data_IF_447706101572
#
_entry.id   IF_447706101572
#
_cell.length_a   1.000
_cell.length_b   1.000
_cell.length_c   1.000
_cell.angle_alpha   90.00
_cell.angle_beta   90.00
_cell.angle_gamma   90.00
#
_symmetry.space_group_name_H-M   'P 1'
#
loop_
_entity.id
_entity.type
_entity.pdbx_description
1 polymer ?
#
# COMPACT_ATOMS: atom_id res chain seq x y z
N UNK A 1 -17.70 -8.46 14.92
CA UNK A 1 -16.79 -8.00 14.29
C UNK A 1 -15.41 -9.24 13.68
N UNK A 2 -15.44 -8.79 12.46
CA UNK A 2 -14.66 -10.05 11.69
C UNK A 2 -12.94 -9.98 11.93
N UNK A 3 -12.40 -10.88 12.39
CA UNK A 3 -10.83 -10.71 12.91
C UNK A 3 -10.06 -10.09 12.30
N UNK A 4 -9.79 -9.83 12.06
CA UNK A 4 -8.92 -8.67 11.59
C UNK A 4 -7.15 -9.57 11.18
N UNK A 5 -6.85 -10.18 10.02
CA UNK A 5 -5.42 -10.75 9.52
C UNK A 5 -4.17 -10.48 10.37
N UNK A 6 -3.39 -10.90 10.33
CA UNK A 6 -1.90 -10.31 10.47
C UNK A 6 -1.40 -9.14 9.24
N UNK A 7 -1.73 -9.11 8.39
CA UNK A 7 -1.21 -8.49 7.17
C UNK A 7 -2.01 -7.14 7.41
N UNK A 8 -3.50 -7.05 7.69
CA UNK A 8 -3.91 -5.84 7.51
C UNK A 8 -3.72 -5.30 8.50
N UNK A 9 -3.40 -5.82 9.94
CA UNK A 9 -2.93 -5.24 11.05
C UNK A 9 -1.29 -4.78 10.30
N UNK A 10 -0.33 -5.28 10.07
CA UNK A 10 0.90 -5.22 9.19
C UNK A 10 0.72 -3.39 8.73
N UNK A 11 0.18 -3.60 7.68
CA UNK A 11 -0.57 -2.44 6.99
C UNK A 11 -1.23 -1.41 7.54
N UNK A 12 -1.67 -1.20 8.66
CA UNK A 12 -2.63 -0.49 9.55
C UNK A 12 -0.87 -0.02 10.15
N UNK A 13 -0.28 -0.66 10.91
CA UNK A 13 0.79 -0.11 11.95
C UNK A 13 1.66 0.60 10.75
N UNK A 14 2.30 0.55 9.35
CA UNK A 14 3.05 0.57 8.77
C UNK A 14 2.47 2.08 8.13
N UNK A 15 0.90 2.60 7.91
CA UNK A 15 0.31 3.55 7.45
C UNK A 15 0.80 4.63 8.65
N UNK A 16 1.23 4.66 10.22
CA UNK A 16 1.28 5.82 10.51
C UNK A 16 2.51 6.09 10.12
N UNK A 17 3.80 5.26 9.59
CA UNK A 17 5.16 5.90 9.15
C UNK A 17 4.92 7.19 8.18
N UNK A 18 4.32 7.15 7.30
CA UNK A 18 4.05 8.36 6.78
C UNK A 18 3.62 9.18 7.40
N UNK A 19 3.51 9.64 8.59
CA UNK A 19 2.98 10.87 9.09
C UNK A 19 4.27 11.17 9.40
N UNK A 20 5.43 10.33 10.16
CA UNK A 20 6.79 10.93 10.75
C UNK A 20 7.62 11.14 9.42
N UNK A 21 7.37 11.06 8.04
CA UNK A 21 8.05 11.40 6.78
C UNK A 21 9.37 9.84 6.67
N UNK A 22 8.64 8.81 7.56
CA UNK A 22 9.60 7.67 7.38
C UNK A 22 9.38 6.83 6.43
N UNK A 23 9.99 6.41 5.19
CA UNK A 23 9.59 5.31 4.29
C UNK A 23 9.31 3.89 4.89
N UNK A 24 7.60 3.68 3.81
CA UNK A 24 7.33 2.53 4.54
C UNK A 24 7.55 1.04 3.52
N UNK A 25 8.14 1.81 2.41
CA UNK A 25 9.16 0.88 1.52
C UNK A 25 10.63 0.37 2.53
N UNK A 26 10.98 1.51 2.65
CA UNK A 26 12.63 0.93 3.15
C UNK A 26 12.21 0.33 4.87
N UNK A 27 10.74 0.61 5.19
CA UNK A 27 10.90 0.49 6.70
C UNK A 27 10.40 -1.18 6.65
N UNK A 28 9.29 -1.65 5.50
CA UNK A 28 9.52 -2.93 5.23
C UNK A 28 10.79 -3.75 4.99
N UNK A 29 11.51 -3.07 3.95
CA UNK A 29 12.91 -4.07 3.52
C UNK A 29 13.84 -4.27 4.79
N UNK A 30 13.85 -3.28 5.60
CA UNK A 30 14.62 -3.26 6.44
C UNK A 30 14.06 -4.89 7.62
N UNK A 31 12.86 -4.33 7.86
CA UNK A 31 11.96 -5.25 9.37
C UNK A 31 12.06 -7.14 8.37
N UNK A 32 12.03 -6.98 7.49
CA UNK A 32 12.29 -8.20 6.54
C UNK A 32 13.96 -9.00 6.31
N UNK A 33 14.62 -8.22 6.33
CA UNK A 33 15.96 -8.25 6.78
C UNK A 33 16.41 -8.83 8.10
N UNK A 34 15.64 -7.90 9.31
CA UNK A 34 16.39 -8.14 10.66
C UNK A 34 15.41 -9.66 10.99
N UNK A 35 14.79 -10.36 10.39
CA UNK A 35 13.35 -11.35 10.74
C UNK A 35 14.00 -12.48 10.22
N UNK A 36 14.93 -12.24 8.91
CA UNK A 36 15.59 -13.44 8.34
C UNK A 36 16.62 -13.43 8.93
N UNK A 37 17.40 -12.74 9.40
CA UNK A 37 18.66 -12.62 9.97
C UNK A 37 18.43 -13.58 11.37
N UNK A 38 17.76 -13.18 11.82
CA UNK A 38 17.34 -13.79 13.56
C UNK A 38 16.55 -14.95 13.34
N UNK A 39 15.54 -15.54 12.23
CA UNK A 39 15.57 -16.83 12.10
C UNK A 39 16.85 -17.89 11.41
N UNK A 40 17.83 -17.01 11.08
CA UNK A 40 18.84 -17.63 10.14
C UNK A 40 19.89 -18.52 11.65
N UNK A 41 19.68 -17.37 12.45
CA UNK A 41 20.49 -17.79 13.52
C UNK A 41 19.62 -18.64 14.97
N UNK A 42 18.43 -18.42 14.72
CA UNK A 42 17.70 -19.07 16.20
C UNK A 42 17.02 -20.71 15.41
N UNK A 43 16.63 -20.37 14.04
CA UNK A 43 15.68 -21.34 13.43
C UNK A 43 14.60 -21.46 13.51
N UNK A 44 14.35 -20.29 14.77
CA UNK A 44 12.70 -20.40 15.40
C UNK A 44 11.87 -19.98 13.87
N UNK A 45 10.62 -21.23 13.67
CA UNK A 45 9.94 -21.47 12.52
C UNK A 45 8.69 -20.19 12.33
N UNK A 46 8.52 -19.60 13.46
CA UNK A 46 7.70 -18.34 13.80
C UNK A 46 8.37 -16.96 12.74
N UNK A 47 9.48 -16.97 13.29
CA UNK A 47 9.86 -16.01 11.98
C UNK A 47 9.45 -16.24 10.55
N UNK A 48 9.13 -17.54 10.15
CA UNK A 48 9.13 -17.16 8.77
C UNK A 48 8.19 -16.78 8.31
N UNK A 49 6.77 -17.13 9.34
CA UNK A 49 5.39 -16.51 8.76
C UNK A 49 5.53 -14.81 8.88
N UNK A 50 6.42 -14.13 9.87
CA UNK A 50 6.60 -13.21 10.02
C UNK A 50 7.04 -12.28 8.86
N UNK A 51 7.94 -13.15 8.55
CA UNK A 51 8.81 -12.71 6.82
C UNK A 51 8.00 -12.85 6.04
N UNK A 52 7.01 -13.75 5.97
CA UNK A 52 5.66 -13.93 4.57
C UNK A 52 4.59 -12.83 4.86
N UNK A 53 3.87 -12.44 5.91
CA UNK A 53 3.18 -11.79 6.09
C UNK A 53 3.54 -10.34 5.72
N UNK A 54 4.92 -9.93 6.09
CA UNK A 54 5.28 -8.79 5.85
C UNK A 54 5.69 -8.63 4.36
N UNK A 55 6.12 -10.03 3.79
CA UNK A 55 6.41 -9.70 2.09
C UNK A 55 5.22 -9.22 1.32
N UNK A 56 4.04 -9.75 1.81
CA UNK A 56 2.55 -10.26 1.54
C UNK A 56 2.31 -8.23 1.96
N UNK A 57 2.38 -8.22 3.27
CA UNK A 57 2.09 -6.60 3.32
C UNK A 57 2.75 -5.57 2.44
N UNK A 58 4.20 -5.77 1.94
CA UNK A 58 5.25 -5.14 1.16
C UNK A 58 4.39 -4.88 -0.55
N UNK A 59 4.17 -6.29 -1.02
CA UNK A 59 3.30 -6.73 -2.39
C UNK A 59 1.82 -5.96 -2.49
N UNK A 60 0.79 -5.93 -0.85
CA UNK A 60 -0.23 -5.94 -0.97
C UNK A 60 -0.24 -4.02 -1.24
N UNK A 61 0.68 -3.52 0.18
CA UNK A 61 0.41 -1.73 -0.40
C UNK A 61 1.28 -1.40 -1.57
N UNK A 62 1.39 -2.26 -2.48
CA UNK A 62 1.99 -1.68 -3.95
C UNK A 62 3.38 -1.63 -3.84
N UNK A 63 4.09 -1.95 -3.26
CA UNK A 63 5.63 -2.11 -3.55
C UNK A 63 5.76 -2.90 -4.63
N UNK A 64 6.66 -2.95 -5.74
CA UNK A 64 6.98 -3.80 -6.59
C UNK A 64 8.11 -5.28 -6.22
N UNK A 65 8.26 -6.10 -6.33
CA UNK A 65 8.75 -7.59 -5.95
C UNK A 65 10.50 -7.11 -6.63
N UNK A 66 10.20 -6.42 -7.75
CA UNK A 66 11.44 -6.24 -8.93
C UNK A 66 12.15 -5.64 -7.80
N UNK A 67 11.97 -4.50 -7.31
CA UNK A 67 12.28 -3.29 -6.65
C UNK A 67 13.63 -4.03 -4.93
N UNK A 68 12.89 -5.07 -4.57
CA UNK A 68 13.59 -6.13 -3.70
C UNK A 68 14.06 -6.98 -4.05
N UNK A 69 14.19 -7.74 -5.27
CA UNK A 69 13.93 -9.23 -5.49
C UNK A 69 15.43 -9.95 -5.12
N UNK A 70 16.91 -9.26 -5.29
CA UNK A 70 18.07 -9.15 -4.88
C UNK A 70 18.26 -9.71 -3.64
N UNK A 71 17.24 -8.40 -2.95
CA UNK A 71 18.11 -8.97 -1.50
C UNK A 71 16.92 -10.31 -0.93
N UNK A 72 15.36 -9.96 -1.92
CA UNK A 72 14.41 -11.18 -0.98
C UNK A 72 14.31 -12.32 -1.66
N UNK A 73 14.95 -12.90 -2.59
CA UNK A 73 14.79 -13.98 -3.38
C UNK A 73 15.26 -14.93 -2.76
N UNK A 74 16.34 -14.71 -2.29
CA UNK A 74 17.20 -15.74 -1.19
C UNK A 74 15.88 -16.74 -0.12
N UNK A 75 15.71 -15.04 0.35
CA UNK A 75 15.02 -15.40 1.88
C UNK A 75 13.52 -16.16 1.22
N UNK A 76 12.74 -15.77 0.20
CA UNK A 76 11.48 -16.30 0.00
C UNK A 76 12.04 -18.07 -0.65
N UNK A 77 12.85 -18.16 -1.25
CA UNK A 77 13.14 -19.41 -1.57
C UNK A 77 13.66 -20.59 -0.67
N UNK A 78 14.19 -19.72 0.39
CA UNK A 78 14.58 -20.87 1.65
C UNK A 78 13.60 -20.80 2.47
N UNK A 79 12.33 -20.17 2.83
CA UNK A 79 10.90 -20.31 3.11
C UNK A 79 9.69 -21.25 2.27
N UNK A 80 9.46 -20.52 1.18
CA UNK A 80 8.65 -21.05 0.06
C UNK A 80 8.68 -22.34 -0.64
N UNK A 81 10.60 -22.24 -0.98
CA UNK A 81 10.88 -22.94 -2.51
C UNK A 81 9.88 -22.74 -3.63
N UNK A 82 9.37 -24.25 -4.40
CA UNK A 82 8.84 -23.83 -5.67
C UNK A 82 7.63 -22.83 -5.43
N UNK A 83 6.99 -22.50 -4.12
CA UNK A 83 5.86 -21.44 -4.00
C UNK A 83 6.07 -20.53 -4.26
N UNK A 84 7.32 -19.60 -4.48
CA UNK A 84 7.47 -18.46 -4.29
C UNK A 84 6.81 -17.89 -5.46
N UNK A 85 6.85 -18.32 -6.72
CA UNK A 85 6.53 -17.50 -7.57
C UNK A 85 4.78 -17.25 -7.82
N UNK A 86 4.18 -18.22 -7.04
CA UNK A 86 2.81 -18.28 -7.13
C UNK A 86 2.33 -17.48 -5.73
N UNK A 87 3.34 -17.04 -4.46
CA UNK A 87 3.07 -16.56 -3.75
C UNK A 87 2.97 -14.73 -4.06
N UNK A 88 4.32 -14.74 -4.96
CA UNK A 88 4.34 -13.37 -5.68
C UNK A 88 3.21 -12.80 -6.83
N UNK A 89 2.76 -13.98 -6.86
CA UNK A 89 1.83 -13.45 -8.35
C UNK A 89 0.31 -13.36 -7.20
N UNK A 90 -0.05 -13.84 -6.55
CA UNK A 90 -0.96 -14.03 -5.91
C UNK A 90 -1.23 -12.22 -5.21
N UNK A 91 0.15 -12.30 -4.73
CA UNK A 91 0.43 -10.70 -3.49
C UNK A 91 0.62 -9.52 -4.10
N UNK A 92 1.34 -9.77 -5.19
CA UNK A 92 2.16 -8.34 -6.38
C UNK A 92 0.95 -8.21 -6.96
N UNK A 93 0.22 -9.04 -7.37
CA UNK A 93 -1.44 -8.11 -8.36
C UNK A 93 -1.93 -7.46 -8.14
N UNK A 94 -1.52 -6.66 -6.82
CA UNK A 94 -2.35 -5.22 -6.36
C UNK A 94 -2.25 -3.84 -6.03
N UNK A 95 -0.62 -4.30 -7.27
CA UNK A 95 -0.44 -2.72 -7.55
C UNK A 95 -0.53 -3.03 -9.62
N UNK A 96 -2.06 -1.27 -9.24
CA UNK A 96 -2.66 -1.30 -11.01
C UNK A 96 -2.24 -0.32 -11.30
N UNK A 97 -1.58 -0.20 -12.49
CA UNK A 97 -0.70 0.77 -13.76
C UNK A 97 -1.85 0.97 -14.15
N UNK A 98 -2.57 2.38 -14.17
CA UNK A 98 -3.48 2.94 -15.18
C UNK A 98 -3.18 4.35 -15.48
N UNK A 99 -3.86 4.67 -16.63
CA UNK A 99 -3.70 5.97 -17.47
C UNK A 99 -3.79 7.14 -16.48
N UNK A 100 -3.51 8.07 -16.46
CA UNK A 100 -4.19 9.26 -15.18
C UNK A 100 -4.82 9.79 -15.95
N UNK A 101 -6.23 9.49 -15.73
CA UNK A 101 -7.56 10.10 -16.15
C UNK A 101 -8.44 10.79 -14.63
N UNK A 102 -9.39 11.42 -15.12
CA UNK A 102 -10.31 12.25 -14.20
C UNK A 102 -11.50 10.61 -13.54
N UNK A 103 -11.59 9.90 -14.72
CA UNK A 103 -12.75 8.65 -14.63
C UNK A 103 -11.88 7.80 -13.95
N UNK A 104 -10.17 7.35 -14.48
CA UNK A 104 -9.56 6.03 -13.35
C UNK A 104 -9.67 6.56 -11.97
N UNK A 105 -9.22 7.77 -11.67
CA UNK A 105 -9.21 8.29 -10.04
C UNK A 105 -10.52 8.23 -9.51
N UNK A 106 -11.34 8.81 -10.16
CA UNK A 106 -13.19 8.53 -9.89
C UNK A 106 -13.22 6.65 -9.46
N UNK A 107 -12.65 5.91 -10.20
CA UNK A 107 -13.24 4.60 -10.12
C UNK A 107 -12.44 3.94 -8.81
N UNK A 108 -11.19 4.24 -8.40
CA UNK A 108 -10.28 4.15 -7.60
C UNK A 108 -10.86 4.88 -6.18
N UNK A 109 -11.45 5.70 -6.40
CA UNK A 109 -12.04 6.63 -5.09
C UNK A 109 -13.24 5.80 -4.41
N UNK A 110 -13.83 5.09 -5.57
CA UNK A 110 -15.11 4.21 -5.52
C UNK A 110 -16.48 5.16 -4.80
N UNK A 111 -17.12 4.93 -3.99
CA UNK A 111 -18.67 5.45 -3.78
C UNK A 111 -18.60 6.39 -2.84
N UNK A 112 -18.95 7.39 -3.26
CA UNK A 112 -18.26 9.01 -2.29
C UNK A 112 -19.71 9.50 -1.86
N UNK A 113 -20.24 8.76 -0.99
CA UNK A 113 -21.73 9.33 -0.30
C UNK A 113 -21.48 11.01 0.13
N UNK A 114 -22.37 11.90 -0.36
CA UNK A 114 -22.50 13.38 0.33
C UNK A 114 -22.68 13.40 1.87
N UNK A 115 -22.11 13.82 2.45
CA UNK A 115 -21.75 14.00 3.98
C UNK A 115 -21.03 15.08 3.95
N UNK A 116 -21.33 15.59 5.29
CA UNK A 116 -20.81 17.06 5.58
C UNK A 116 -19.37 17.29 5.81
N UNK A 117 -19.12 15.83 6.59
CA UNK A 117 -17.66 15.64 7.41
C UNK A 117 -16.70 14.99 6.02
N UNK A 118 -16.96 14.89 4.75
CA UNK A 118 -15.79 14.59 4.25
C UNK A 118 -15.17 15.21 3.69
N UNK A 119 -13.74 15.09 3.10
CA UNK A 119 -13.01 16.39 2.77
C UNK A 119 -13.17 16.75 1.77
N UNK A 120 -14.21 16.57 0.79
CA UNK A 120 -14.46 17.49 -0.19
C UNK A 120 -16.00 17.17 -0.83
N UNK A 121 -16.22 17.62 -2.35
CA UNK A 121 -17.37 17.01 -3.06
C UNK A 121 -16.38 16.00 -4.13
N UNK A 122 -16.72 15.11 -4.36
CA UNK A 122 -15.58 13.92 -5.10
C UNK A 122 -15.31 14.31 -6.17
N UNK A 123 -15.96 15.42 -7.08
CA UNK A 123 -15.27 16.51 -8.28
C UNK A 123 -14.29 16.97 -7.77
N UNK A 124 -14.16 18.25 -6.66
CA UNK A 124 -13.17 18.72 -6.13
C UNK A 124 -12.35 18.03 -5.87
N UNK A 125 -12.44 16.96 -5.26
CA UNK A 125 -11.78 15.87 -4.94
C UNK A 125 -10.48 15.19 -6.19
N UNK A 126 -11.17 14.52 -7.12
CA UNK A 126 -10.69 13.86 -8.28
C UNK A 126 -10.08 15.18 -8.86
N UNK A 127 -10.60 16.09 -9.16
CA UNK A 127 -9.56 17.11 -9.82
C UNK A 127 -8.20 17.65 -8.86
N UNK A 128 -8.35 17.83 -7.89
CA UNK A 128 -7.33 18.31 -6.68
C UNK A 128 -6.05 17.06 -7.01
N UNK A 129 -6.54 15.97 -7.07
CA UNK A 129 -5.42 14.36 -6.63
C UNK A 129 -5.26 14.32 -8.57
N UNK A 130 -5.92 14.82 -9.43
CA UNK A 130 -5.23 14.64 -10.99
C UNK A 130 -4.10 16.18 -10.78
N UNK A 131 -4.26 17.40 -10.58
CA UNK A 131 -3.62 18.03 -10.61
C UNK A 131 -1.99 18.04 -9.96
N UNK A 132 -2.16 16.99 -8.78
CA UNK A 132 -1.07 17.10 -7.77
C UNK A 132 -0.33 16.10 -8.52
N UNK A 133 -0.76 14.97 -9.11
CA UNK A 133 -0.12 13.31 -9.57
C UNK A 133 -0.17 14.36 -10.88
N UNK A 134 -0.59 15.11 -11.48
CA UNK A 134 -0.11 15.87 -13.33
C UNK A 134 1.18 16.58 -13.06
N UNK A 135 1.30 17.42 -11.96
CA UNK A 135 2.25 18.88 -11.73
C UNK A 135 3.23 18.07 -10.49
N UNK A 136 2.92 17.00 -10.19
CA UNK A 136 4.11 16.06 -9.17
C UNK A 136 4.39 16.97 -7.92
N UNK A 137 2.90 17.23 -7.42
CA UNK A 137 3.02 18.18 -6.21
C UNK A 137 3.35 17.34 -5.50
N UNK A 138 4.50 16.99 -5.04
CA UNK A 138 5.22 16.04 -3.68
C UNK A 138 4.85 16.46 -2.23
N UNK A 139 4.21 15.25 -1.37
CA UNK A 139 3.52 15.18 -0.33
C UNK A 139 2.67 14.31 -0.72
N UNK A 140 2.14 13.99 0.70
CA UNK A 140 0.92 13.36 1.03
C UNK A 140 -0.58 13.54 1.26
N UNK A 141 -1.38 13.30 0.97
CA UNK A 141 -2.90 13.61 1.09
C UNK A 141 -3.98 12.66 1.24
N UNK A 142 -4.75 13.36 2.36
CA UNK A 142 -5.76 12.21 2.89
C UNK A 142 -7.02 12.53 2.11
N UNK A 143 -7.70 11.70 2.05
CA UNK A 143 -9.15 11.65 1.26
C UNK A 143 -9.69 11.19 1.77
N UNK A 144 -10.85 11.57 2.73
CA UNK A 144 -11.88 11.08 3.64
C UNK A 144 -12.98 11.02 3.18
N UNK A 145 -13.74 9.97 3.13
CA UNK A 145 -15.70 9.59 2.78
C UNK A 145 -16.32 8.50 3.58
N UNK A 146 -17.54 8.96 3.77
CA UNK A 146 -18.46 8.16 4.51
C UNK A 146 -18.17 8.52 6.11
N UNK A 147 -17.62 9.57 6.45
CA UNK A 147 -18.17 10.03 7.84
C UNK A 147 -19.81 10.46 8.16
N UNK A 148 -20.77 8.94 8.05
CA UNK A 148 -21.85 8.63 9.04
C UNK A 148 -21.13 8.99 10.38
N UNK A 149 -21.58 10.28 11.17
CA UNK A 149 -21.13 9.92 12.85
C UNK A 149 -21.96 8.95 13.48
N UNK A 150 -22.08 7.67 12.86
CA UNK A 150 -22.54 6.13 13.87
C UNK A 150 -21.30 5.24 13.32
N UNK A 151 -20.19 5.10 13.55
CA UNK A 151 -19.74 3.72 13.38
C UNK A 151 -18.15 3.66 12.56
N UNK A 152 -17.14 3.09 13.01
CA UNK A 152 -15.53 3.98 12.83
C UNK A 152 -15.59 3.13 11.30
N UNK A 153 -16.00 3.51 10.26
CA UNK A 153 -16.07 3.06 8.75
C UNK A 153 -15.07 4.24 8.26
N UNK A 154 -14.16 5.02 8.78
CA UNK A 154 -13.56 6.08 8.18
C UNK A 154 -12.97 5.49 6.89
N UNK A 155 -13.51 5.66 5.66
CA UNK A 155 -12.88 5.43 4.36
C UNK A 155 -11.83 6.37 3.91
N UNK A 156 -10.66 6.04 3.88
CA UNK A 156 -9.41 7.19 3.86
C UNK A 156 -8.39 6.80 2.22
N UNK A 157 -8.88 7.35 1.38
CA UNK A 157 -8.07 6.78 0.33
C UNK A 157 -6.70 8.06 0.53
N UNK A 158 -5.25 7.59 0.43
CA UNK A 158 -4.23 8.20 0.46
C UNK A 158 -3.78 8.20 -0.84
N UNK A 159 -3.59 9.48 -1.23
CA UNK A 159 -2.14 10.32 -2.52
C UNK A 159 -0.47 10.10 -2.06
N UNK A 160 0.16 9.44 -2.46
CA UNK A 160 1.71 9.65 -2.16
C UNK A 160 2.44 9.88 -3.66
N UNK A 161 3.04 10.99 -3.44
CA UNK A 161 4.03 11.91 -4.31
C UNK A 161 5.39 11.97 -3.60
N UNK A 162 6.37 11.58 -3.86
CA UNK A 162 8.07 11.78 -3.84
C UNK A 162 8.21 11.79 -5.19
N UNK A 163 9.89 11.87 -5.16
CA UNK A 163 10.73 11.82 -6.17
C UNK A 163 10.31 10.10 -6.48
N UNK A 164 10.41 9.94 -5.95
CA UNK A 164 10.56 7.61 -5.48
C UNK A 164 9.14 6.99 -5.85
N UNK A 165 8.18 7.38 -5.46
CA UNK A 165 6.39 7.26 -5.28
C UNK A 165 5.62 8.04 -5.69
N UNK A 166 5.05 7.41 -6.80
CA UNK A 166 3.54 8.19 -7.14
C UNK A 166 2.08 7.14 -7.16
N UNK A 167 1.40 7.08 -6.05
CA UNK A 167 0.40 6.08 -6.05
C UNK A 167 -0.88 7.06 -5.46
N UNK A 168 -2.35 6.08 -5.70
CA UNK A 168 -3.38 6.65 -4.82
C UNK A 168 -3.30 5.27 -4.53
N UNK A 169 -3.32 5.06 -3.07
CA UNK A 169 -4.00 4.06 -2.28
C UNK A 169 -5.51 4.07 -2.19
N UNK A 170 -6.40 3.30 -2.58
CA UNK A 170 -8.12 3.25 -2.32
C UNK A 170 -8.51 2.92 -0.64
N UNK A 171 -9.59 2.98 -0.54
CA UNK A 171 -9.62 2.63 0.87
C UNK A 171 -9.83 0.82 1.29
N UNK A 172 -10.05 0.40 0.16
CA UNK A 172 -9.52 -1.06 0.51
C UNK A 172 -8.11 -1.61 0.95
N UNK A 173 -7.16 -0.29 0.63
CA UNK A 173 -5.91 -0.90 0.49
C UNK A 173 -4.82 -1.32 -0.23
N UNK A 174 -5.88 -1.13 -1.64
CA UNK A 174 -4.93 -1.20 -3.34
C UNK A 174 -4.50 -0.34 -3.61
N UNK A 175 -3.06 -0.21 -4.30
CA UNK A 175 -2.63 0.79 -4.36
C UNK A 175 -2.65 0.72 -6.09
N UNK A 176 -2.62 2.44 -6.73
CA UNK A 176 -2.83 2.44 -8.22
C UNK A 176 -1.63 3.39 -8.43
N UNK A 177 -0.67 2.82 -9.48
CA UNK A 177 0.36 3.71 -9.84
C UNK A 177 -0.31 4.53 -11.18
N UNK A 178 0.18 5.93 -12.01
CA UNK A 178 -0.01 6.64 -13.07
C UNK A 178 0.56 6.56 -14.33
N UNK A 179 0.49 5.88 -15.12
CA UNK A 179 0.94 6.13 -16.54
C UNK A 179 0.84 8.20 -16.76
N UNK A 180 1.93 8.83 -16.68
CA UNK A 180 2.17 9.83 -17.17
C UNK A 180 2.49 9.81 -18.56
N UNK A 181 1.60 10.28 -19.60
CA UNK A 181 1.94 10.61 -20.90
C UNK A 181 2.90 11.20 -20.68
N UNK A 182 3.94 11.19 -21.87
CA UNK A 182 5.21 12.33 -21.36
C UNK A 182 4.72 13.64 -22.15
#
# INVERSE_FOLDING_TARGET
MGKMDHVTIIKLAYGNLYMGKISIKETLIQVISYYYEYYTITKDSKFKQLILDHVQAYLELGFSYEEICEFSDEILKDILGAQKDLFIRQHGTRQKKVNLSKEQISNILGSWKKAKLNSGKKTEIIDDIYYKIKNHICGVYEYHTNLSGKGPLDRCSVLVISEEECYLKNPEGICYTFKIKP
#
